data_IF_197027471226
#
_entry.id   IF_197027471226
#
_cell.length_a   1.000
_cell.length_b   1.000
_cell.length_c   1.000
_cell.angle_alpha   90.00
_cell.angle_beta   90.00
_cell.angle_gamma   90.00
#
_symmetry.space_group_name_H-M   'P 1'
#
loop_
_entity.id
_entity.type
_entity.pdbx_description
1 polymer ?
#
# COMPACT_ATOMS: atom_id res chain seq x y z
N UNK A 1 11.71 -39.28 11.06
CA UNK A 1 12.28 -38.02 11.34
C UNK A 1 12.96 -37.61 9.88
N UNK A 2 12.46 -36.40 9.56
CA UNK A 2 12.37 -35.80 8.24
C UNK A 2 13.97 -35.15 8.50
N UNK A 3 14.92 -35.02 8.08
CA UNK A 3 16.22 -34.26 7.72
C UNK A 3 16.44 -33.71 6.54
N UNK A 4 15.81 -31.91 6.66
CA UNK A 4 16.35 -31.23 5.57
C UNK A 4 17.40 -30.19 5.98
N UNK A 5 17.93 -29.67 5.22
CA UNK A 5 19.25 -28.64 4.93
C UNK A 5 18.92 -27.59 3.67
N UNK A 6 19.05 -26.37 4.60
CA UNK A 6 19.07 -25.24 3.87
C UNK A 6 20.02 -23.97 4.75
N UNK A 7 20.31 -22.82 3.78
CA UNK A 7 21.33 -22.10 4.29
C UNK A 7 20.33 -21.20 4.75
N UNK A 8 20.91 -20.55 6.66
CA UNK A 8 20.40 -20.16 7.26
C UNK A 8 19.89 -18.82 6.94
N UNK A 9 20.95 -17.82 6.42
CA UNK A 9 20.83 -16.51 5.84
C UNK A 9 19.78 -16.54 4.45
N UNK A 10 19.63 -17.76 3.56
CA UNK A 10 18.73 -18.13 2.68
C UNK A 10 16.87 -18.28 3.16
N UNK A 11 17.16 -18.93 4.01
CA UNK A 11 15.98 -19.13 4.59
C UNK A 11 15.28 -17.92 5.24
N UNK A 12 16.40 -17.25 6.14
CA UNK A 12 15.92 -15.94 7.03
C UNK A 12 15.56 -14.72 5.41
N UNK A 13 16.40 -14.63 4.92
CA UNK A 13 15.65 -13.54 3.76
C UNK A 13 14.36 -14.15 3.22
N UNK A 14 13.91 -14.88 2.79
CA UNK A 14 12.46 -15.70 2.37
C UNK A 14 11.40 -15.89 3.59
N UNK A 15 12.15 -15.95 4.34
CA UNK A 15 10.82 -15.57 6.14
C UNK A 15 10.82 -14.23 6.35
N UNK A 16 11.90 -13.35 5.94
CA UNK A 16 11.17 -11.78 6.33
C UNK A 16 10.62 -11.38 5.08
N UNK A 17 10.52 -11.91 4.13
CA UNK A 17 9.66 -11.70 2.96
C UNK A 17 8.06 -11.93 3.55
N UNK A 18 7.80 -13.04 4.07
CA UNK A 18 6.37 -13.35 4.48
C UNK A 18 5.84 -13.00 5.68
N UNK A 19 6.99 -12.52 6.55
CA UNK A 19 6.75 -12.42 8.09
C UNK A 19 5.75 -10.91 8.35
N UNK A 20 5.79 -10.30 7.65
CA UNK A 20 4.55 -8.86 7.33
C UNK A 20 3.32 -9.44 7.27
N UNK A 21 2.83 -10.21 7.12
CA UNK A 21 1.32 -10.82 7.37
C UNK A 21 1.18 -11.45 8.59
N UNK A 22 1.89 -12.07 9.56
CA UNK A 22 2.20 -12.46 10.80
C UNK A 22 2.05 -11.43 12.15
N UNK A 23 0.80 -11.77 12.49
CA UNK A 23 -0.19 -10.44 13.59
C UNK A 23 0.52 -11.17 15.06
N UNK A 24 0.63 -10.60 15.90
CA UNK A 24 0.26 -10.79 17.54
C UNK A 24 -0.65 -11.16 17.70
N UNK A 25 -1.28 -11.86 18.75
CA UNK A 25 -2.23 -12.46 18.90
C UNK A 25 -3.26 -12.68 18.08
N UNK A 26 -3.62 -13.17 16.77
CA UNK A 26 -4.36 -13.07 15.58
C UNK A 26 -5.76 -14.21 16.90
N UNK A 27 -7.08 -14.01 16.16
CA UNK A 27 -8.47 -14.44 16.58
C UNK A 27 -7.83 -16.12 16.52
N UNK A 28 -7.12 -16.66 15.50
CA UNK A 28 -6.69 -18.00 15.19
C UNK A 28 -5.37 -17.87 15.41
N UNK A 29 -4.70 -18.67 17.06
CA UNK A 29 -3.42 -19.15 17.26
C UNK A 29 -2.80 -19.37 16.65
N UNK A 30 -3.05 -20.44 15.31
CA UNK A 30 -1.91 -21.07 14.49
C UNK A 30 -1.44 -20.38 13.52
N UNK A 31 -1.70 -18.99 13.66
CA UNK A 31 -1.51 -18.01 12.50
C UNK A 31 -0.11 -17.35 12.66
N UNK A 32 0.24 -17.41 13.88
CA UNK A 32 1.51 -16.98 14.87
C UNK A 32 2.37 -17.74 14.17
N UNK A 33 2.41 -18.99 13.36
CA UNK A 33 2.98 -19.54 12.81
C UNK A 33 3.05 -19.66 11.34
N UNK A 34 3.90 -20.18 10.91
CA UNK A 34 4.62 -20.43 9.16
C UNK A 34 4.00 -21.91 8.70
N UNK A 35 3.78 -21.91 8.22
CA UNK A 35 3.33 -23.56 7.68
C UNK A 35 4.71 -24.42 6.39
N UNK A 36 5.24 -24.97 6.79
CA UNK A 36 6.05 -25.54 5.96
C UNK A 36 5.40 -26.93 5.65
N UNK A 37 5.61 -26.93 3.99
CA UNK A 37 5.39 -28.12 3.37
C UNK A 37 6.34 -28.12 2.42
N UNK A 38 6.61 -29.71 2.32
CA UNK A 38 7.54 -30.14 1.55
C UNK A 38 7.32 -31.15 0.40
N UNK A 39 7.15 -31.22 -0.79
CA UNK A 39 6.93 -32.17 -1.74
C UNK A 39 8.54 -32.17 -2.66
N UNK A 40 9.11 -33.42 -3.02
CA UNK A 40 10.01 -33.18 -4.13
C UNK A 40 10.55 -32.53 -3.78
N UNK A 41 11.30 -31.90 -2.88
CA UNK A 41 12.33 -30.95 -2.63
C UNK A 41 11.94 -29.69 -2.61
N UNK A 42 10.75 -29.55 -2.85
CA UNK A 42 10.78 -28.47 -2.84
C UNK A 42 9.82 -27.57 -1.60
N UNK A 43 10.13 -26.35 -0.91
CA UNK A 43 9.95 -26.34 0.35
C UNK A 43 9.05 -25.35 0.09
N UNK A 44 7.44 -25.15 0.13
CA UNK A 44 6.78 -24.10 0.74
C UNK A 44 6.18 -23.62 2.00
N UNK A 45 6.75 -22.21 2.28
CA UNK A 45 6.89 -21.60 3.19
C UNK A 45 4.92 -20.94 2.99
N UNK A 46 4.01 -20.59 3.43
CA UNK A 46 3.11 -19.96 3.81
C UNK A 46 2.59 -19.51 5.19
N UNK A 47 2.28 -18.30 5.33
CA UNK A 47 1.98 -17.16 6.39
C UNK A 47 0.88 -16.33 5.55
N UNK A 48 -0.42 -16.63 6.74
CA UNK A 48 -1.59 -16.03 6.27
C UNK A 48 -2.12 -15.02 8.04
N UNK A 49 -3.09 -14.38 7.60
CA UNK A 49 -3.63 -13.59 8.45
C UNK A 49 -5.42 -13.76 8.26
N UNK A 50 -5.70 -14.74 7.74
CA UNK A 50 -7.08 -15.31 7.09
C UNK A 50 -7.62 -14.01 5.99
N UNK A 51 -7.07 -12.75 5.94
CA UNK A 51 -7.70 -11.94 4.74
C UNK A 51 -6.90 -12.10 3.63
N UNK A 52 -4.76 -12.03 3.92
CA UNK A 52 -4.09 -12.20 3.06
C UNK A 52 -3.50 -13.67 3.64
N UNK A 53 -2.48 -14.06 2.41
CA UNK A 53 -1.26 -15.11 2.37
C UNK A 53 -0.45 -15.01 1.49
N UNK A 54 0.65 -14.86 1.97
CA UNK A 54 2.38 -14.96 1.35
C UNK A 54 2.69 -16.54 1.68
N UNK A 55 3.29 -16.68 0.09
CA UNK A 55 3.61 -17.95 0.36
C UNK A 55 5.17 -17.63 -0.92
N UNK A 56 6.31 -18.52 -0.13
CA UNK A 56 7.47 -18.17 -1.06
C UNK A 56 8.17 -19.64 -1.02
N UNK A 57 8.30 -20.69 -2.38
CA UNK A 57 8.67 -21.54 -3.14
C UNK A 57 10.30 -21.48 -2.52
N UNK A 58 10.95 -22.47 -2.26
CA UNK A 58 12.73 -22.56 -2.05
C UNK A 58 12.88 -23.81 -2.84
N UNK A 59 13.77 -24.11 -3.22
CA UNK A 59 14.44 -25.55 -2.98
C UNK A 59 15.09 -26.11 -1.95
N UNK A 60 15.22 -26.96 -1.35
CA UNK A 60 15.51 -27.73 -0.18
C UNK A 60 16.33 -29.24 -0.38
N UNK A 61 17.35 -29.79 0.09
CA UNK A 61 17.82 -31.05 0.45
C UNK A 61 17.15 -31.40 1.51
N UNK A 62 15.74 -32.50 0.41
CA UNK A 62 15.11 -32.86 1.69
C UNK A 62 14.77 -34.83 1.29
N UNK A 63 14.76 -35.60 2.38
CA UNK A 63 14.42 -37.15 1.99
C UNK A 63 13.60 -37.73 2.25
N UNK A 64 12.71 -36.85 2.78
CA UNK A 64 10.82 -37.65 2.92
C UNK A 64 10.27 -36.07 2.82
N UNK A 65 8.95 -36.02 2.03
CA UNK A 65 8.13 -34.91 2.10
C UNK A 65 6.98 -35.32 3.28
N UNK A 66 6.40 -34.50 3.53
CA UNK A 66 5.63 -33.75 4.78
C UNK A 66 5.42 -32.49 5.09
N UNK A 67 4.69 -31.73 6.60
CA UNK A 67 4.12 -30.40 6.60
C UNK A 67 4.30 -30.53 7.83
N UNK A 68 4.10 -28.85 8.41
CA UNK A 68 4.34 -28.69 9.83
C UNK A 68 4.29 -27.13 9.87
N UNK A 69 3.27 -27.00 10.69
CA UNK A 69 3.44 -25.27 11.66
C UNK A 69 4.22 -25.25 12.30
N UNK A 70 5.11 -24.49 11.91
CA UNK A 70 6.28 -24.24 13.07
C UNK A 70 5.97 -22.33 13.79
N UNK A 71 6.06 -22.16 14.94
CA UNK A 71 6.10 -20.50 15.28
C UNK A 71 7.09 -19.89 14.53
N UNK A 72 6.77 -18.44 14.01
CA UNK A 72 7.30 -18.12 13.44
C UNK A 72 8.30 -17.24 13.92
N UNK A 73 7.96 -16.16 14.91
CA UNK A 73 8.87 -15.19 15.62
C UNK A 73 10.02 -16.08 16.19
N UNK A 74 10.04 -17.24 16.90
CA UNK A 74 11.13 -17.76 17.59
C UNK A 74 12.18 -18.42 16.57
N UNK A 75 11.69 -19.18 15.24
CA UNK A 75 12.40 -19.35 14.28
C UNK A 75 13.06 -18.13 13.58
N UNK A 76 12.47 -17.07 13.13
CA UNK A 76 13.45 -16.12 12.28
C UNK A 76 14.35 -15.38 13.60
N UNK A 77 13.73 -15.40 14.95
CA UNK A 77 14.88 -14.88 15.72
C UNK A 77 15.69 -15.45 15.86
N UNK A 78 16.01 -16.72 16.16
CA UNK A 78 16.80 -18.04 15.93
C UNK A 78 17.62 -17.84 14.83
N UNK A 79 17.30 -17.71 13.56
CA UNK A 79 17.96 -17.74 12.02
C UNK A 79 18.67 -16.56 12.65
N UNK A 80 18.19 -14.85 12.76
CA UNK A 80 18.86 -13.71 12.53
C UNK A 80 20.07 -13.74 13.81
N UNK A 81 20.29 -14.53 14.82
CA UNK A 81 21.49 -14.86 15.77
C UNK A 81 22.26 -15.39 14.81
N UNK A 82 21.93 -16.39 13.88
CA UNK A 82 23.21 -17.79 13.73
C UNK A 82 23.91 -17.09 12.77
N UNK A 83 25.09 -17.35 12.33
CA UNK A 83 26.16 -17.04 11.28
C UNK A 83 25.31 -17.65 10.16
N UNK A 84 25.83 -17.24 8.79
CA UNK A 84 25.49 -17.97 7.89
C UNK A 84 25.64 -19.40 7.52
N UNK A 85 25.25 -20.74 7.76
CA UNK A 85 25.74 -21.90 7.52
C UNK A 85 24.46 -22.53 6.97
N UNK A 86 24.53 -24.04 6.80
CA UNK A 86 23.22 -25.10 6.59
C UNK A 86 22.49 -25.13 7.77
N UNK A 87 21.62 -25.13 7.83
CA UNK A 87 20.82 -25.84 9.12
C UNK A 87 19.87 -26.84 8.67
N UNK A 88 19.79 -27.63 9.33
CA UNK A 88 18.98 -28.99 9.49
C UNK A 88 18.19 -29.42 10.04
N UNK A 89 16.91 -29.33 10.01
CA UNK A 89 15.31 -29.39 10.52
C UNK A 89 15.10 -31.01 10.84
N UNK A 90 15.03 -31.25 11.81
CA UNK A 90 14.32 -32.62 11.58
C UNK A 90 12.68 -32.45 12.62
N UNK A 91 11.47 -33.55 12.31
CA UNK A 91 10.37 -33.25 12.97
C UNK A 91 9.44 -34.67 12.89
N UNK A 92 9.36 -34.67 14.14
CA UNK A 92 8.64 -35.69 14.28
C UNK A 92 7.48 -35.60 14.06
N UNK A 93 6.45 -36.22 13.58
CA UNK A 93 5.44 -36.54 13.05
C UNK A 93 4.10 -36.83 13.44
N UNK A 94 4.39 -37.40 15.20
CA UNK A 94 3.45 -37.71 15.87
C UNK A 94 3.13 -36.84 17.48
N UNK A 95 4.36 -35.91 17.29
CA UNK A 95 4.21 -35.02 18.27
C UNK A 95 4.35 -32.89 17.94
N UNK A 96 4.95 -33.17 16.46
CA UNK A 96 5.27 -32.25 15.62
C UNK A 96 6.29 -31.61 16.70
N UNK A 97 7.38 -31.95 17.65
CA UNK A 97 8.60 -31.73 17.59
C UNK A 97 9.65 -31.02 16.34
N UNK A 98 10.30 -30.08 16.35
CA UNK A 98 11.41 -29.41 15.55
C UNK A 98 12.11 -29.46 15.98
N UNK A 99 13.61 -30.33 15.54
CA UNK A 99 14.88 -29.90 16.08
C UNK A 99 15.63 -29.47 15.08
N UNK A 100 16.31 -28.45 15.03
CA UNK A 100 16.91 -27.31 13.91
C UNK A 100 17.71 -27.59 14.65
N UNK A 101 19.31 -28.09 13.74
CA UNK A 101 20.64 -28.31 14.10
C UNK A 101 22.06 -27.51 13.08
N UNK A 102 22.71 -27.08 13.86
CA UNK A 102 22.97 -26.04 13.28
C UNK A 102 25.28 -26.66 13.25
N UNK A 103 25.86 -26.13 12.67
CA UNK A 103 27.20 -26.67 13.10
C UNK A 103 27.64 -26.83 14.91
N UNK A 104 27.09 -26.02 15.14
CA UNK A 104 27.48 -25.84 16.55
C UNK A 104 26.64 -25.34 18.06
N UNK A 105 25.55 -25.79 17.57
CA UNK A 105 23.88 -25.16 18.24
C UNK A 105 22.50 -26.76 17.78
N UNK A 106 22.23 -27.23 19.13
CA UNK A 106 20.46 -27.43 18.57
C UNK A 106 19.66 -26.55 19.51
N UNK A 107 18.10 -26.73 18.83
CA UNK A 107 17.12 -25.68 19.23
C UNK A 107 16.23 -26.34 19.09
N UNK A 108 15.25 -26.65 19.58
CA UNK A 108 13.97 -27.47 19.68
C UNK A 108 13.10 -26.19 19.46
N UNK A 109 11.87 -26.63 19.40
CA UNK A 109 10.69 -26.03 18.87
C UNK A 109 9.30 -26.57 18.58
N UNK A 110 8.27 -26.61 19.50
CA UNK A 110 7.42 -26.86 19.44
C UNK A 110 6.55 -26.21 18.26
N UNK A 111 6.03 -27.46 17.35
CA UNK A 111 5.23 -27.30 16.02
C UNK A 111 3.82 -27.53 16.64
N UNK A 112 3.20 -27.59 15.55
CA UNK A 112 1.69 -27.46 15.32
C UNK A 112 0.87 -28.35 14.14
N UNK A 113 -0.05 -29.24 14.17
CA UNK A 113 -0.45 -30.11 12.67
C UNK A 113 -0.69 -29.07 12.06
N UNK A 114 0.05 -29.32 11.00
CA UNK A 114 -0.40 -28.34 10.06
C UNK A 114 -1.53 -28.62 8.85
N UNK A 115 -2.29 -29.75 9.56
CA UNK A 115 -3.91 -29.47 8.89
C UNK A 115 -4.75 -28.84 9.59
N UNK A 116 -4.40 -28.10 10.67
CA UNK A 116 -5.02 -27.03 11.70
C UNK A 116 -4.66 -25.61 10.85
N UNK A 117 -4.20 -25.18 9.97
CA UNK A 117 -3.58 -24.18 9.24
C UNK A 117 -4.64 -23.94 8.25
N UNK A 118 -5.21 -22.56 8.15
CA UNK A 118 -6.32 -22.90 6.79
C UNK A 118 -5.68 -22.29 5.13
N UNK A 119 -6.52 -22.97 5.15
CA UNK A 119 -6.27 -23.33 3.73
C UNK A 119 -5.91 -21.46 2.61
N UNK A 120 -5.09 -21.99 1.53
CA UNK A 120 -5.12 -20.66 1.15
C UNK A 120 -5.48 -20.84 -0.42
N UNK A 121 -6.34 -20.02 -0.77
CA UNK A 121 -7.71 -20.04 -1.52
C UNK A 121 -6.77 -20.28 -3.34
N UNK A 122 -6.83 -21.26 -3.88
CA UNK A 122 -6.62 -21.57 -5.11
C UNK A 122 -7.48 -20.84 -6.61
N UNK A 123 -6.25 -20.30 -7.41
CA UNK A 123 -6.52 -19.64 -8.79
C UNK A 123 -7.96 -20.26 -9.29
N UNK A 124 -9.03 -20.25 -9.27
CA UNK A 124 -10.14 -21.00 -9.85
C UNK A 124 -10.77 -19.45 -11.27
N UNK A 125 -11.08 -19.96 -12.16
CA UNK A 125 -11.91 -19.08 -12.88
C UNK A 125 -11.60 -17.83 -12.62
N UNK A 126 -10.84 -17.07 -13.23
CA UNK A 126 -10.13 -16.05 -12.81
C UNK A 126 -9.67 -15.36 -14.22
N UNK A 127 -9.47 -13.97 -13.78
CA UNK A 127 -8.94 -12.89 -15.15
C UNK A 127 -7.35 -12.61 -14.90
N UNK A 128 -6.55 -12.43 -15.69
CA UNK A 128 -5.22 -12.41 -15.66
C UNK A 128 -4.60 -11.28 -16.36
N UNK A 129 -3.77 -10.76 -16.12
CA UNK A 129 -2.67 -9.58 -16.33
C UNK A 129 -1.29 -9.62 -15.92
N UNK A 130 -0.81 -9.21 -16.78
CA UNK A 130 0.85 -8.99 -16.43
C UNK A 130 1.38 -7.17 -16.32
N UNK A 131 1.93 -6.90 -14.98
CA UNK A 131 2.09 -5.43 -14.90
C UNK A 131 3.34 -5.57 -14.66
N UNK A 132 4.00 -4.78 -14.40
CA UNK A 132 5.30 -4.10 -14.37
C UNK A 132 5.30 -4.05 -12.52
N UNK A 133 6.28 -4.57 -12.51
CA UNK A 133 6.88 -4.16 -10.37
C UNK A 133 6.55 -2.73 -9.89
N UNK A 134 7.43 -1.66 -10.76
CA UNK A 134 7.91 -0.57 -10.99
C UNK A 134 6.34 0.44 -10.95
N UNK A 135 5.83 -0.05 -11.84
CA UNK A 135 4.28 0.49 -12.29
C UNK A 135 3.04 0.35 -11.15
N UNK A 136 3.43 -0.77 -10.53
CA UNK A 136 2.61 -1.32 -9.77
C UNK A 136 2.87 -0.73 -8.14
N UNK A 137 4.35 -0.63 -8.13
CA UNK A 137 4.53 0.41 -7.02
C UNK A 137 4.44 1.49 -6.78
N UNK A 138 4.17 2.53 -8.06
CA UNK A 138 4.50 3.66 -8.28
C UNK A 138 2.19 3.81 -8.35
N UNK A 139 1.90 2.86 -8.88
CA UNK A 139 0.46 3.12 -8.50
C UNK A 139 0.15 3.11 -6.96
N UNK A 140 0.16 2.06 -5.91
CA UNK A 140 -0.19 2.11 -4.99
C UNK A 140 0.58 3.26 -4.31
N UNK A 141 1.45 3.38 -4.44
CA UNK A 141 2.48 4.83 -3.92
C UNK A 141 1.55 6.14 -3.95
N UNK A 142 1.18 6.19 -5.12
CA UNK A 142 0.69 7.57 -5.22
C UNK A 142 -1.03 7.31 -4.79
N UNK A 143 -1.92 6.16 -4.74
CA UNK A 143 -2.84 6.18 -4.11
C UNK A 143 -2.97 5.72 -2.64
N UNK A 144 -2.81 4.52 -2.15
CA UNK A 144 -3.08 3.95 -0.95
C UNK A 144 -3.01 5.02 0.12
N UNK A 145 -2.07 6.64 0.18
CA UNK A 145 -2.39 7.26 1.57
C UNK A 145 -3.59 8.44 1.48
N UNK A 146 -4.39 8.45 0.74
CA UNK A 146 -5.77 8.66 0.16
C UNK A 146 -6.91 7.62 0.74
N UNK A 147 -6.79 6.40 1.17
CA UNK A 147 -7.86 5.68 1.62
C UNK A 147 -8.48 5.86 2.89
N UNK A 148 -9.17 5.73 2.96
CA UNK A 148 -10.31 5.80 4.72
C UNK A 148 -9.82 4.77 5.79
N UNK A 149 -9.80 5.48 6.51
CA UNK A 149 -9.40 4.19 8.35
C UNK A 149 -10.72 3.70 8.80
N UNK A 150 -12.21 4.52 8.13
CA UNK A 150 -13.28 4.52 8.57
C UNK A 150 -13.68 2.61 8.10
N UNK A 151 -14.12 1.91 9.08
CA UNK A 151 -14.39 0.74 8.73
C UNK A 151 -15.69 0.79 8.53
N UNK A 152 -16.59 1.78 9.17
CA UNK A 152 -18.47 1.84 8.29
C UNK A 152 -17.82 2.14 6.86
N UNK A 153 -17.19 2.44 6.02
CA UNK A 153 -17.02 2.62 4.86
C UNK A 153 -16.35 1.76 4.48
N UNK A 154 -16.27 0.59 4.09
CA UNK A 154 -15.44 -0.43 3.86
C UNK A 154 -15.02 -0.22 2.44
N UNK A 155 -16.02 -0.04 1.35
CA UNK A 155 -15.27 0.46 0.00
C UNK A 155 -13.63 1.53 0.20
N UNK A 156 -14.11 2.15 1.14
CA UNK A 156 -12.86 3.28 0.90
C UNK A 156 -11.81 2.72 1.47
N UNK A 157 -11.66 1.74 2.64
CA UNK A 157 -10.83 1.18 3.09
C UNK A 157 -9.70 0.46 2.08
N UNK A 158 -9.90 0.25 0.76
CA UNK A 158 -9.17 -0.04 -0.07
C UNK A 158 -8.82 0.88 -1.00
N UNK A 159 -8.29 0.46 -2.20
CA UNK A 159 -7.91 1.21 -3.90
C UNK A 159 -8.74 0.33 -4.70
N UNK A 160 -9.69 1.17 -5.38
CA UNK A 160 -10.00 0.76 -6.60
C UNK A 160 -9.27 0.57 -7.43
N UNK A 161 -9.11 -0.47 -8.04
CA UNK A 161 -8.83 -0.87 -9.82
C UNK A 161 -9.61 -1.07 -10.75
N UNK A 162 -9.93 -0.36 -11.84
CA UNK A 162 -10.42 -0.58 -12.87
C UNK A 162 -9.75 -0.81 -13.93
N UNK A 163 -9.13 -2.49 -14.37
CA UNK A 163 -8.52 -2.36 -15.45
C UNK A 163 -9.74 -2.78 -16.66
N UNK A 164 -9.12 -2.41 -17.83
CA UNK A 164 -9.67 -2.08 -19.31
C UNK A 164 -8.63 -2.46 -20.54
N UNK A 165 -9.38 -2.40 -21.75
CA UNK A 165 -8.68 -2.70 -22.76
C UNK A 165 -7.77 -1.46 -23.11
N UNK A 166 -8.04 -0.13 -22.16
CA UNK A 166 -7.15 0.87 -23.29
C UNK A 166 -6.92 1.15 -21.74
N UNK A 167 -6.23 0.70 -20.39
CA UNK A 167 -5.52 1.28 -19.35
C UNK A 167 -6.00 0.62 -17.74
N UNK A 168 -5.40 1.19 -16.98
CA UNK A 168 -5.93 0.67 -15.64
C UNK A 168 -6.01 2.19 -14.92
N UNK A 169 -7.49 2.15 -14.20
CA UNK A 169 -7.42 3.40 -13.80
C UNK A 169 -7.59 2.92 -12.10
N UNK A 170 -6.95 3.48 -10.94
CA UNK A 170 -6.02 3.29 -9.85
C UNK A 170 -7.18 4.47 -9.12
N UNK A 171 -8.18 4.18 -8.13
CA UNK A 171 -8.92 5.04 -7.35
C UNK A 171 -8.58 5.07 -5.87
N UNK A 172 -8.47 6.13 -4.86
CA UNK A 172 -8.97 5.92 -3.53
C UNK A 172 -9.08 6.99 -2.79
N UNK A 173 -10.16 7.05 -1.87
CA UNK A 173 -10.73 8.23 -1.39
C UNK A 173 -10.84 8.20 0.53
N UNK A 174 -10.98 8.75 1.09
CA UNK A 174 -11.49 9.10 2.38
C UNK A 174 -12.78 10.21 2.49
N UNK A 175 -13.24 10.34 1.25
CA UNK A 175 -14.42 11.43 2.04
C UNK A 175 -14.06 12.89 1.67
N UNK A 176 -12.96 13.27 2.14
CA UNK A 176 -12.15 14.61 1.83
C UNK A 176 -11.42 14.69 1.20
N UNK A 177 -10.57 13.91 0.43
CA UNK A 177 -9.65 14.02 -0.32
C UNK A 177 -9.69 12.52 -1.60
N UNK A 178 -9.51 12.57 -2.81
CA UNK A 178 -9.45 11.53 -3.59
C UNK A 178 -8.10 11.88 -4.41
N UNK A 179 -7.85 10.33 -5.23
CA UNK A 179 -7.09 10.34 -6.13
C UNK A 179 -7.11 9.24 -7.00
N UNK A 180 -7.16 9.78 -8.22
CA UNK A 180 -7.32 8.81 -9.46
C UNK A 180 -6.12 9.34 -10.00
N UNK A 181 -5.32 7.74 -10.65
CA UNK A 181 -4.28 7.88 -11.21
C UNK A 181 -4.45 6.76 -12.02
N UNK A 182 -4.36 7.09 -13.15
CA UNK A 182 -4.44 6.16 -14.93
C UNK A 182 -3.18 5.67 -15.60
N UNK A 183 -2.82 4.59 -15.49
CA UNK A 183 -1.75 3.52 -16.45
C UNK A 183 -2.50 3.28 -17.79
N UNK A 184 -2.19 3.54 -18.91
CA UNK A 184 -2.05 3.24 -20.13
C UNK A 184 -1.19 2.51 -20.71
N UNK A 185 -0.64 1.83 -20.68
CA UNK A 185 0.59 0.65 -20.45
C UNK A 185 0.24 -0.30 -19.59
N UNK A 186 -1.00 -0.16 -18.86
CA UNK A 186 -1.68 -1.66 -18.29
C UNK A 186 -3.01 -1.97 -18.51
N UNK A 187 -2.99 -3.38 -19.68
CA UNK A 187 -4.00 -3.36 -19.92
C UNK A 187 -4.47 -4.63 -19.78
N UNK A 188 -5.75 -4.77 -19.57
CA UNK A 188 -6.62 -5.51 -19.97
C UNK A 188 -7.16 -6.19 -20.91
N UNK A 189 -8.70 -7.33 -20.88
CA UNK A 189 -9.33 -7.45 -22.17
C UNK A 189 -10.35 -6.55 -22.37
N UNK A 190 -10.84 -7.15 -23.27
CA UNK A 190 -12.06 -6.43 -23.50
C UNK A 190 -13.43 -6.24 -22.69
N UNK A 191 -13.15 -6.60 -21.98
CA UNK A 191 -14.26 -6.55 -20.77
C UNK A 191 -13.52 -5.77 -19.37
N UNK A 192 -13.95 -4.89 -18.97
CA UNK A 192 -13.82 -3.85 -17.87
C UNK A 192 -13.98 -5.03 -16.40
N UNK A 193 -12.46 -4.73 -15.92
CA UNK A 193 -13.00 -5.19 -14.84
C UNK A 193 -12.19 -5.01 -13.39
N UNK A 194 -13.74 -4.68 -12.14
CA UNK A 194 -12.81 -3.89 -11.08
C UNK A 194 -12.67 -4.67 -9.76
N UNK A 195 -12.21 -4.38 -8.85
CA UNK A 195 -11.92 -4.82 -7.43
C UNK A 195 -10.94 -4.02 -6.62
N UNK A 196 -11.22 -3.94 -5.67
CA UNK A 196 -11.14 -3.05 -4.26
C UNK A 196 -10.24 -3.90 -3.72
N UNK A 197 -8.56 -3.30 -3.26
CA UNK A 197 -7.54 -4.00 -2.66
C UNK A 197 -7.86 -3.83 -1.60
N UNK A 198 -7.90 -4.47 -0.42
CA UNK A 198 -7.52 -3.64 1.38
C UNK A 198 -6.48 -2.92 1.34
N UNK A 199 -6.48 -1.80 2.05
CA UNK A 199 -5.11 -0.56 2.65
C UNK A 199 -3.85 -1.74 3.01
N UNK A 200 -3.90 -2.51 3.80
CA UNK A 200 -3.29 -3.75 4.29
C UNK A 200 -2.17 -4.54 3.59
N UNK A 201 -3.20 -5.50 2.55
CA UNK A 201 -2.63 -6.43 1.71
C UNK A 201 -1.96 -5.38 0.91
N UNK A 202 -1.97 -4.07 0.20
CA UNK A 202 -1.45 -3.11 -0.57
C UNK A 202 0.04 -2.72 -0.07
N UNK A 203 0.07 -2.58 1.14
CA UNK A 203 1.05 -1.87 1.97
C UNK A 203 2.44 -3.14 2.30
N UNK A 204 1.58 -4.50 2.38
CA UNK A 204 2.26 -5.44 2.08
C UNK A 204 2.65 -5.96 1.13
N UNK A 205 2.23 -5.87 0.05
CA UNK A 205 2.38 -6.26 -1.62
C UNK A 205 3.53 -5.08 -2.09
N UNK A 206 3.58 -4.06 -1.47
CA UNK A 206 4.64 -2.51 -1.53
C UNK A 206 5.44 -3.00 -1.22
N UNK A 207 5.79 -3.60 0.18
CA UNK A 207 6.93 -4.31 0.65
C UNK A 207 7.64 -5.21 0.47
N UNK A 208 7.59 -6.10 -0.62
CA UNK A 208 7.60 -7.69 -0.91
C UNK A 208 7.74 -7.53 -2.53
N UNK A 209 7.42 -6.22 -3.25
CA UNK A 209 7.82 -6.49 -4.70
C UNK A 209 9.31 -6.03 -4.91
N UNK A 210 9.63 -6.75 -6.01
CA UNK A 210 11.12 -6.35 -6.41
C UNK A 210 11.25 -4.72 -6.54
N UNK A 211 12.70 -4.49 -5.86
CA UNK A 211 12.85 -2.74 -6.23
C UNK A 211 14.27 -3.28 -6.31
N UNK A 212 14.97 -3.65 -7.06
CA UNK A 212 15.74 -3.76 -7.68
C UNK A 212 16.49 -4.08 -8.83
N UNK A 213 15.78 -4.75 -9.52
CA UNK A 213 15.23 -4.49 -11.11
C UNK A 213 13.57 -4.58 -11.28
N UNK A 214 13.43 -4.22 -12.51
CA UNK A 214 11.69 -4.40 -13.29
C UNK A 214 11.84 -5.77 -13.50
N UNK A 215 10.58 -6.10 -12.64
CA UNK A 215 10.24 -7.31 -12.73
C UNK A 215 8.37 -7.63 -12.61
N UNK A 216 8.23 -8.50 -14.23
CA UNK A 216 6.94 -8.81 -14.53
C UNK A 216 6.22 -9.26 -13.52
N UNK A 217 4.90 -8.80 -12.65
CA UNK A 217 3.73 -9.07 -11.73
C UNK A 217 3.06 -9.99 -12.29
N UNK A 218 2.31 -11.18 -12.60
CA UNK A 218 1.33 -11.59 -12.38
C UNK A 218 0.11 -11.39 -11.40
N UNK A 219 -0.62 -10.38 -12.10
CA UNK A 219 -1.74 -10.13 -11.88
C UNK A 219 -3.00 -11.92 -11.94
N UNK A 220 -3.50 -12.55 -11.30
CA UNK A 220 -4.83 -13.39 -11.44
C UNK A 220 -5.99 -13.15 -10.36
N UNK A 221 -7.24 -12.71 -10.82
CA UNK A 221 -8.04 -12.63 -9.92
C UNK A 221 -9.76 -12.70 -10.37
N UNK A 222 -10.23 -13.23 -9.05
CA UNK A 222 -11.63 -13.88 -9.22
C UNK A 222 -12.59 -12.79 -7.95
N UNK A 223 -13.47 -12.66 -8.41
CA UNK A 223 -14.88 -12.12 -7.73
C UNK A 223 -14.75 -11.99 -6.41
N UNK A 224 -13.55 -12.68 -5.84
CA UNK A 224 -13.02 -12.91 -4.08
C UNK A 224 -11.76 -12.75 -3.74
N UNK A 225 -11.09 -12.74 -4.45
CA UNK A 225 -9.48 -12.83 -4.10
C UNK A 225 -8.57 -12.12 -5.40
N UNK A 226 -7.82 -11.44 -4.75
CA UNK A 226 -6.71 -11.41 -6.32
C UNK A 226 -5.13 -12.24 -5.74
N UNK A 227 -4.68 -12.37 -6.81
CA UNK A 227 -3.29 -13.52 -6.72
C UNK A 227 -2.35 -12.36 -7.40
N UNK A 228 -0.82 -12.40 -6.59
CA UNK A 228 -0.08 -11.85 -7.12
C UNK A 228 1.22 -13.22 -7.33
N UNK A 229 1.47 -12.84 -8.13
CA UNK A 229 2.37 -13.94 -8.56
C UNK A 229 4.28 -13.31 -9.24
N UNK A 230 5.42 -13.55 -8.43
CA UNK A 230 6.38 -12.59 -8.62
C UNK A 230 7.78 -13.62 -8.31
N UNK A 231 8.82 -14.05 -9.29
CA UNK A 231 10.23 -14.93 -8.39
C UNK A 231 9.13 -16.12 -7.95
N UNK A 232 9.71 -16.65 -7.06
CA UNK A 232 9.50 -17.47 -5.99
C UNK A 232 8.19 -17.31 -5.22
N UNK A 233 8.03 -15.53 -4.96
CA UNK A 233 6.63 -15.54 -4.22
C UNK A 233 5.44 -15.14 -4.76
N UNK A 234 4.41 -16.05 -3.83
CA UNK A 234 2.75 -15.65 -4.49
C UNK A 234 2.26 -14.93 -2.86
N UNK A 235 1.37 -14.10 -3.60
CA UNK A 235 0.16 -13.53 -2.31
C UNK A 235 -1.10 -13.58 -2.85
N UNK A 236 -1.62 -13.91 -2.18
CA UNK A 236 -2.75 -14.24 -2.18
C UNK A 236 -3.67 -12.65 -1.27
N UNK A 237 -4.78 -11.93 -1.79
CA UNK A 237 -5.73 -11.36 -0.83
C UNK A 237 -6.92 -11.51 -1.32
N UNK A 238 -8.37 -11.17 -0.36
CA UNK A 238 -9.32 -11.37 -0.16
C UNK A 238 -9.33 -9.34 -0.61
N UNK A 239 -10.75 -10.02 -1.82
CA UNK A 239 -10.79 -8.16 -2.16
C UNK A 239 -11.98 -7.80 -1.36
N UNK A 240 -12.48 -6.44 -1.35
CA UNK A 240 -13.46 -6.15 -0.02
C UNK A 240 -14.68 -5.80 -1.34
N UNK A 241 -15.32 -7.06 -0.79
CA UNK A 241 -16.75 -7.06 -1.65
C UNK A 241 -17.74 -6.16 -1.21
N UNK A 242 -17.82 -5.28 -2.32
CA UNK A 242 -18.89 -3.61 -2.27
C UNK A 242 -18.15 -2.77 -2.82
N UNK A 243 -19.52 -2.08 -3.60
CA UNK A 243 -19.38 -1.40 -5.02
C UNK A 243 -18.65 0.10 -4.29
N UNK A 244 -17.51 0.49 -4.60
CA UNK A 244 -17.13 1.38 -4.41
C UNK A 244 -18.16 2.94 -5.10
N UNK A 245 -17.79 4.00 -4.03
CA UNK A 245 -18.44 5.10 -4.88
C UNK A 245 -18.45 5.75 -6.19
N UNK A 246 -19.62 6.14 -6.83
CA UNK A 246 -18.81 7.16 -7.81
C UNK A 246 -18.08 8.36 -7.87
N UNK A 247 -16.78 8.28 -7.98
CA UNK A 247 -15.84 8.64 -8.28
C UNK A 247 -15.53 10.01 -9.03
N UNK A 248 -16.38 9.49 -10.32
CA UNK A 248 -16.05 10.61 -11.58
C UNK A 248 -16.88 11.60 -11.45
N UNK A 249 -18.12 11.57 -10.74
CA UNK A 249 -19.15 12.67 -10.20
C UNK A 249 -18.24 13.85 -9.42
N UNK A 250 -17.53 13.23 -8.77
CA UNK A 250 -17.14 14.30 -8.00
C UNK A 250 -15.99 14.93 -7.97
N UNK A 251 -15.49 15.14 -9.43
CA UNK A 251 -14.08 15.74 -9.88
C UNK A 251 -14.72 16.93 -10.71
N UNK A 252 -14.67 17.99 -10.25
CA UNK A 252 -15.15 18.64 -10.75
C UNK A 252 -13.97 18.99 -12.24
N UNK A 253 -15.02 19.18 -13.27
CA UNK A 253 -14.56 19.86 -14.23
C UNK A 253 -14.84 21.37 -15.45
N UNK A 254 -14.97 22.23 -14.32
CA UNK A 254 -14.97 23.43 -14.37
C UNK A 254 -14.48 24.30 -13.33
N UNK A 255 -13.25 24.24 -13.12
CA UNK A 255 -12.05 24.87 -12.14
C UNK A 255 -11.69 25.30 -13.23
N UNK A 256 -11.79 26.72 -13.49
CA UNK A 256 -10.97 27.92 -14.05
C UNK A 256 -9.71 28.52 -13.38
N UNK A 257 -9.91 28.93 -12.31
CA UNK A 257 -8.63 29.60 -11.61
C UNK A 257 -7.54 28.30 -11.31
N UNK A 258 -6.70 28.80 -12.09
CA UNK A 258 -5.37 28.02 -12.47
C UNK A 258 -3.72 28.74 -11.53
N UNK A 259 -3.55 28.00 -10.70
CA UNK A 259 -2.04 28.35 -10.33
C UNK A 259 -1.01 27.62 -10.05
N UNK A 260 -0.33 27.72 -10.66
CA UNK A 260 1.03 26.74 -11.21
C UNK A 260 1.99 27.33 -10.18
N UNK A 261 2.73 26.41 -9.21
CA UNK A 261 3.71 26.22 -8.08
C UNK A 261 4.27 25.57 -7.95
N UNK A 262 6.19 26.22 -7.82
CA UNK A 262 7.10 25.05 -7.33
C UNK A 262 6.73 24.27 -6.03
N UNK A 263 6.46 23.22 -6.14
CA UNK A 263 6.12 21.84 -5.28
C UNK A 263 6.92 22.15 -4.34
N UNK A 264 8.35 22.03 -3.92
CA UNK A 264 8.93 22.18 -2.58
C UNK A 264 8.95 23.46 -1.83
N UNK A 265 8.20 24.49 -2.38
CA UNK A 265 8.16 25.86 -1.89
C UNK A 265 6.76 25.65 -1.43
N UNK A 266 5.85 25.09 -1.92
CA UNK A 266 4.43 24.98 -1.12
C UNK A 266 4.52 24.20 -0.30
N UNK A 267 5.34 22.61 -0.55
CA UNK A 267 5.76 21.95 0.63
C UNK A 267 6.34 22.31 1.50
N UNK A 268 7.33 23.20 1.35
CA UNK A 268 7.98 23.67 2.29
C UNK A 268 7.72 24.55 3.44
N UNK A 269 6.34 25.27 2.98
CA UNK A 269 5.57 26.59 3.70
C UNK A 269 4.79 25.26 4.08
N UNK A 270 4.04 24.32 3.78
CA UNK A 270 2.78 24.08 4.63
C UNK A 270 2.88 23.17 5.95
N UNK A 271 4.36 22.94 5.41
CA UNK A 271 5.22 21.86 6.43
C UNK A 271 4.82 22.88 7.83
N UNK A 272 6.01 24.08 7.52
CA UNK A 272 6.01 25.31 8.97
C UNK A 272 4.75 25.98 9.15
N UNK A 273 3.85 26.29 8.31
CA UNK A 273 2.41 26.90 8.76
C UNK A 273 1.60 26.01 9.46
N UNK A 274 1.54 24.75 9.10
CA UNK A 274 0.64 23.59 10.10
C UNK A 274 0.88 23.40 11.35
N UNK A 275 2.46 23.46 11.84
CA UNK A 275 2.85 23.63 12.86
C UNK A 275 2.06 24.94 14.03
N UNK A 276 1.55 25.58 13.62
CA UNK A 276 0.46 26.94 14.33
C UNK A 276 -0.76 26.32 13.60
N UNK A 277 -1.44 25.49 12.64
CA UNK A 277 -2.75 25.31 12.94
C UNK A 277 -3.39 24.82 13.71
N UNK A 278 -4.54 24.61 13.93
CA UNK A 278 -5.36 24.27 14.95
C UNK A 278 -5.00 22.66 15.14
N UNK A 279 -5.05 22.01 16.06
CA UNK A 279 -4.66 20.46 15.85
C UNK A 279 -5.76 19.32 15.28
N UNK A 280 -7.26 20.08 15.61
CA UNK A 280 -8.52 19.40 15.41
C UNK A 280 -8.44 19.42 13.75
N UNK A 281 -8.40 20.69 13.42
CA UNK A 281 -9.10 20.85 11.94
C UNK A 281 -7.36 21.11 10.74
N UNK A 282 -6.70 21.48 11.68
CA UNK A 282 -5.54 21.10 10.76
C UNK A 282 -5.86 22.30 9.49
N UNK A 283 -6.64 23.52 9.93
CA UNK A 283 -6.78 24.22 8.58
C UNK A 283 -5.44 25.38 8.58
N UNK A 284 -5.40 25.34 7.50
CA UNK A 284 -4.53 26.52 6.81
C UNK A 284 -5.61 27.28 5.55
N UNK A 285 -5.19 28.47 5.47
CA UNK A 285 -5.65 29.57 4.88
C UNK A 285 -5.00 29.97 3.16
N UNK A 286 -5.31 30.18 2.11
CA UNK A 286 -4.66 30.05 0.71
C UNK A 286 -5.37 31.46 0.27
N UNK A 287 -4.93 32.96 0.52
CA UNK A 287 -5.16 34.10 -0.71
C UNK A 287 -4.69 33.97 -1.39
N UNK A 288 -4.66 33.49 -2.78
CA UNK A 288 -4.28 33.87 -3.81
C UNK A 288 -4.64 35.58 -4.62
N UNK A 289 -3.56 36.38 -4.89
CA UNK A 289 -4.01 37.43 -5.49
C UNK A 289 -2.64 37.96 -6.50
N UNK A 290 -3.30 38.35 -7.37
CA UNK A 290 -1.79 38.06 -8.81
C UNK A 290 -1.34 36.94 -8.98
N UNK A 291 0.20 37.46 -8.52
CA UNK A 291 1.27 36.65 -8.59
C UNK A 291 1.65 36.11 -7.51
N UNK A 292 1.05 35.87 -6.30
CA UNK A 292 1.45 35.65 -4.56
C UNK A 292 0.46 34.79 -4.04
N UNK A 293 0.81 33.79 -3.35
CA UNK A 293 -0.42 33.13 -2.37
C UNK A 293 0.13 33.10 -0.65
N UNK A 294 -0.58 34.19 -0.11
CA UNK A 294 -0.59 34.27 1.33
C UNK A 294 -1.28 32.70 1.89
N UNK A 295 -0.12 32.66 2.50
CA UNK A 295 -0.60 31.09 3.24
C UNK A 295 -0.28 31.24 5.12
N UNK A 296 -1.63 31.44 5.49
CA UNK A 296 -1.49 31.37 6.86
C UNK A 296 -2.55 30.70 7.52
N UNK A 297 -1.57 30.31 8.92
CA UNK A 297 -2.87 29.46 10.08
C UNK A 297 -2.34 30.19 11.19
N UNK A 298 -3.79 29.96 11.90
CA UNK A 298 -4.11 30.32 13.19
C UNK A 298 -4.67 29.35 14.18
N UNK A 299 -4.77 29.30 15.54
CA UNK A 299 -4.76 28.42 16.76
C UNK A 299 -5.23 29.12 17.64
N UNK A 300 -6.87 29.74 17.94
CA UNK A 300 -7.52 30.67 18.45
C UNK A 300 -7.17 30.25 20.24
N UNK A 301 -6.91 28.92 20.66
CA UNK A 301 -7.09 28.23 21.62
C UNK A 301 -5.80 28.34 22.25
N UNK A 302 -5.19 28.28 21.63
CA UNK A 302 -3.32 28.66 21.83
C UNK A 302 -2.47 30.00 21.40
N UNK A 303 -3.83 30.94 20.84
CA UNK A 303 -2.95 31.88 20.67
C UNK A 303 -1.73 31.93 19.51
N UNK A 304 -1.63 31.28 18.77
CA UNK A 304 -1.10 30.56 17.74
C UNK A 304 -1.23 31.37 16.38
N UNK A 305 0.11 31.84 15.75
CA UNK A 305 -0.48 32.27 14.11
C UNK A 305 0.41 32.00 13.64
N UNK A 306 0.76 32.23 12.37
CA UNK A 306 1.86 31.67 11.44
C UNK A 306 1.45 32.17 9.92
N UNK A 307 2.13 32.75 8.87
CA UNK A 307 1.80 33.07 7.59
C UNK A 307 3.15 33.53 6.92
N UNK A 308 3.06 33.02 5.71
CA UNK A 308 4.38 32.95 4.65
C UNK A 308 3.67 33.41 3.26
N UNK A 309 4.52 33.97 2.33
CA UNK A 309 4.10 34.09 1.06
C UNK A 309 5.00 33.56 -0.18
N UNK A 310 4.65 32.86 -0.37
CA UNK A 310 5.08 31.94 -1.66
C UNK A 310 4.51 33.11 -3.05
N UNK A 311 5.58 32.56 -4.21
CA UNK A 311 5.52 33.23 -5.74
C UNK A 311 4.43 31.85 -6.09
N UNK A 312 4.07 32.58 -7.76
CA UNK A 312 2.78 31.79 -8.22
C UNK A 312 2.95 32.27 -9.52
N UNK A 313 2.11 31.36 -10.58
CA UNK A 313 2.07 31.77 -11.50
C UNK A 313 0.35 31.60 -11.76
N UNK A 314 -0.06 32.50 -12.02
CA UNK A 314 -2.01 32.56 -11.58
C UNK A 314 -2.48 33.22 -12.37
N UNK A 315 -3.83 32.36 -13.15
CA UNK A 315 -4.35 32.48 -14.29
C UNK A 315 -5.91 32.68 -13.61
N UNK A 316 -6.51 33.76 -13.11
CA UNK A 316 -8.17 33.42 -12.78
C UNK A 316 -8.41 34.30 -11.74
N UNK A 317 -9.01 34.85 -11.07
CA UNK A 317 -9.69 35.65 -10.47
C UNK A 317 -8.93 35.60 -8.67
N UNK A 318 -8.38 36.24 -8.27
CA UNK A 318 -8.42 36.71 -6.67
C UNK A 318 -9.12 35.59 -5.62
N UNK A 319 -9.06 34.95 -5.18
CA UNK A 319 -9.66 34.09 -4.38
C UNK A 319 -8.72 33.16 -3.27
N UNK A 320 -9.56 33.63 -2.19
CA UNK A 320 -9.62 33.18 -0.27
C UNK A 320 -10.30 31.58 -0.51
N UNK A 321 -8.98 30.25 0.32
CA UNK A 321 -10.40 28.80 0.33
C UNK A 321 -9.37 28.71 1.33
N UNK A 322 -9.56 27.76 2.25
CA UNK A 322 -9.22 27.18 3.62
C UNK A 322 -9.06 25.52 2.86
N UNK A 323 -7.88 24.64 3.24
CA UNK A 323 -7.57 23.42 3.58
C UNK A 323 -7.19 22.64 4.91
N UNK A 324 -7.03 21.53 3.97
CA UNK A 324 -6.72 20.66 5.49
C UNK A 324 -5.34 20.41 4.99
N UNK A 325 -4.62 21.12 5.85
CA UNK A 325 -2.94 21.16 5.78
C UNK A 325 -2.30 19.80 5.16
N UNK A 326 -2.74 19.01 6.00
CA UNK A 326 -2.17 17.73 6.49
C UNK A 326 -2.48 16.85 4.96
N UNK A 327 -3.39 16.86 3.93
CA UNK A 327 -3.97 16.22 3.02
C UNK A 327 -3.37 17.06 1.98
N UNK A 328 -3.31 18.44 1.86
CA UNK A 328 -1.99 18.76 0.99
C UNK A 328 -0.90 18.46 1.15
N UNK A 329 -0.13 18.31 2.11
CA UNK A 329 1.22 17.87 2.34
C UNK A 329 1.53 16.58 1.78
N UNK A 330 0.03 16.00 2.25
CA UNK A 330 0.56 14.09 1.67
C UNK A 330 0.51 13.92 0.43
N UNK A 331 -0.91 14.65 -0.24
CA UNK A 331 -0.93 14.63 -1.61
C UNK A 331 0.42 15.43 -2.42
N UNK A 332 0.98 16.34 -1.92
CA UNK A 332 2.05 17.13 -2.89
C UNK A 332 3.81 15.97 -2.39
N UNK A 333 3.71 15.18 -1.56
CA UNK A 333 5.12 14.22 -1.31
C UNK A 333 4.86 13.31 -1.74
N UNK A 334 3.53 12.63 -2.48
CA UNK A 334 3.68 11.63 -3.65
C UNK A 334 3.45 11.87 -4.85
N UNK A 335 3.84 13.45 -5.44
CA UNK A 335 3.66 13.95 -6.54
C UNK A 335 4.62 13.80 -6.90
N UNK A 336 5.58 13.36 -8.33
CA UNK A 336 7.08 13.20 -8.81
C UNK A 336 6.84 14.29 -10.14
N UNK A 337 6.99 15.68 -9.98
CA UNK A 337 7.23 16.92 -10.54
C UNK A 337 7.67 17.80 -9.67
N UNK A 338 8.97 18.86 -10.87
CA UNK A 338 8.87 20.18 -9.99
C UNK A 338 8.32 20.98 -9.63
N UNK A 339 6.97 20.89 -10.43
CA UNK A 339 5.90 22.45 -10.46
C UNK A 339 4.28 21.36 -10.54
N UNK A 340 3.89 22.24 -9.45
CA UNK A 340 2.40 21.27 -9.82
C UNK A 340 1.12 22.62 -9.78
N UNK A 341 0.10 21.91 -10.54
CA UNK A 341 -0.85 23.34 -10.84
C UNK A 341 -2.17 22.63 -9.69
N UNK A 342 -2.75 24.00 -9.28
CA UNK A 342 -3.56 23.93 -8.83
C UNK A 342 -4.86 25.21 -8.95
N UNK A 343 -5.83 23.54 -9.69
CA UNK A 343 -7.31 24.12 -9.76
C UNK A 343 -8.14 24.60 -9.35
N UNK A 344 -8.84 26.06 -9.15
CA UNK A 344 -9.85 25.87 -7.74
C UNK A 344 -11.13 26.57 -8.98
N UNK A 345 -11.96 26.86 -8.38
CA UNK A 345 -13.40 27.48 -8.76
C UNK A 345 -13.92 28.27 -7.25
N UNK A 346 -14.71 28.37 -6.57
CA UNK A 346 -15.68 28.32 -5.67
C UNK A 346 -14.56 28.17 -4.12
N UNK A 347 -14.88 28.88 -3.12
CA UNK A 347 -14.15 28.51 -1.89
C UNK A 347 -14.57 27.40 -1.09
N UNK A 348 -15.78 26.66 -1.64
CA UNK A 348 -16.44 25.84 -0.95
C UNK A 348 -16.68 24.42 -2.07
N UNK A 349 -15.93 24.81 -3.13
CA UNK A 349 -15.74 23.89 -4.31
C UNK A 349 -14.46 23.12 -4.43
N UNK A 350 -14.65 21.90 -4.02
CA UNK A 350 -13.24 20.93 -4.15
C UNK A 350 -11.78 21.55 -5.06
N UNK A 351 -11.09 21.64 -4.96
CA UNK A 351 -9.58 22.13 -5.72
C UNK A 351 -9.42 20.57 -6.03
N UNK A 352 -8.38 21.00 -7.34
CA UNK A 352 -7.78 20.02 -7.67
C UNK A 352 -6.26 19.65 -7.72
N UNK A 353 -5.31 19.20 -7.59
CA UNK A 353 -4.23 19.19 -7.82
C UNK A 353 -3.46 18.28 -8.49
N UNK A 354 -2.54 18.56 -9.40
CA UNK A 354 -2.13 18.01 -10.61
C UNK A 354 -0.85 18.38 -11.06
N UNK A 355 -0.03 17.12 -11.24
CA UNK A 355 1.83 17.75 -11.82
C UNK A 355 1.51 18.55 -13.21
N UNK A 356 2.43 19.80 -12.81
CA UNK A 356 2.67 20.13 -14.67
C UNK A 356 3.35 19.22 -15.42
N UNK A 357 4.30 18.69 -15.42
CA UNK A 357 4.75 17.38 -16.31
C UNK A 357 4.28 16.12 -15.58
N UNK A 358 3.96 15.44 -16.61
CA UNK A 358 3.27 13.97 -16.72
C UNK A 358 3.82 13.36 -17.41
N UNK A 359 4.52 11.90 -16.98
CA UNK A 359 5.22 10.82 -17.84
C UNK A 359 4.49 9.84 -19.16
N UNK A 360 4.61 10.09 -20.10
CA UNK A 360 4.07 9.19 -20.86
C UNK A 360 2.89 7.68 -20.46
N UNK A 361 2.31 7.91 -20.58
CA UNK A 361 1.47 6.76 -20.11
C UNK A 361 0.98 7.02 -18.85
N UNK A 362 0.73 7.88 -18.44
CA UNK A 362 0.26 8.24 -16.78
C UNK A 362 -0.61 9.42 -16.56
N UNK A 363 -1.40 9.47 -16.11
CA UNK A 363 -2.23 10.53 -15.53
C UNK A 363 -2.56 10.61 -14.22
N UNK A 364 -2.21 11.63 -13.55
CA UNK A 364 -3.09 11.68 -11.98
C UNK A 364 -3.48 12.88 -12.03
N UNK A 365 -4.80 12.59 -11.23
CA UNK A 365 -5.25 14.29 -10.72
C UNK A 365 -5.85 13.63 -9.00
N UNK A 366 -5.36 14.57 -8.22
CA UNK A 366 -5.68 14.59 -6.89
C UNK A 366 -7.16 15.68 -6.57
N UNK A 367 -7.93 15.43 -6.24
CA UNK A 367 -8.92 16.35 -5.58
C UNK A 367 -8.95 16.75 -4.38
N UNK A 368 -8.62 17.90 -3.44
CA UNK A 368 -8.96 17.83 -2.05
C UNK A 368 -10.03 18.86 -1.73
N UNK A 369 -11.45 18.69 -0.79
CA UNK A 369 -12.18 19.12 -0.17
C UNK A 369 -11.84 20.55 0.34
N UNK A 370 -12.52 21.80 0.61
CA UNK A 370 -12.14 22.35 1.25
C UNK A 370 -12.65 22.63 2.47
N UNK A 371 -12.09 23.05 3.54
CA UNK A 371 -12.55 23.45 4.77
C UNK A 371 -12.99 24.88 4.89
N UNK A 372 -14.54 25.38 5.30
CA UNK A 372 -14.98 26.87 5.36
C UNK A 372 -14.16 27.46 6.59
N UNK A 373 -13.73 28.41 5.74
CA UNK A 373 -13.24 29.89 6.98
C UNK A 373 -14.24 30.35 7.23
N UNK A 374 -13.92 30.95 8.97
CA UNK A 374 -14.62 31.39 9.67
C UNK A 374 -14.69 32.86 9.15
N UNK A 375 -15.51 33.87 9.07
CA UNK A 375 -15.59 34.73 8.76
C UNK A 375 -15.60 36.05 9.84
N UNK A 376 -14.68 35.16 11.06
CA UNK A 376 -14.52 36.10 11.95
C UNK A 376 -12.83 36.83 12.11
N UNK A 377 -12.78 37.52 11.16
CA UNK A 377 -11.54 38.60 10.98
C UNK A 377 -12.27 39.93 10.88
#
# INVERSE_FOLDING_TARGET
MYKRQVSSSYLLKNLNSISGVITSNPVVPILENVLFEIEGGNLLITASDLQTSVMVELQVESKEDGSVAIPAKILIETLKNLPEQPVTFSIDDQNYNIEINSDNGRYKLAGENSADFPKVPGVNDGYSSDINSEILNSAISNTIFSTSTDELRPAMTGVFFKLSSTGCTFVSTDGHRLVKYIRTDIKGDEVDHDMILPRKSLNLLKSILPTDKSSDIKLDFNASNAYFSFENIKMVCRLIDERYPDYDNVIPSDNSNTVTITKSELLGSLKRISIYANKTTNQVRFKITGSEILISAEDLDFSNEANERISCEHDGDDIEIGFNAKFLIEMLSNIESEKVILKLSEPNRAGLLIPEDINDNEDITMLVMPVMLNDNA
#
